data_IF_146376487296
#
_entry.id   IF_146376487296
#
_cell.length_a   1.000
_cell.length_b   1.000
_cell.length_c   1.000
_cell.angle_alpha   90.00
_cell.angle_beta   90.00
_cell.angle_gamma   90.00
#
_symmetry.space_group_name_H-M   'P 1'
#
loop_
_entity.id
_entity.type
_entity.pdbx_description
1 polymer ?
#
# COMPACT_ATOMS: atom_id res chain seq x y z
N UNK A 1 15.38 -8.38 25.81
CA UNK A 1 16.70 -7.34 25.39
C UNK A 1 16.63 -6.98 23.89
N UNK A 2 17.01 -8.18 22.97
CA UNK A 2 17.07 -8.08 22.02
C UNK A 2 16.14 -7.75 20.80
N UNK A 3 14.64 -8.95 21.52
CA UNK A 3 13.32 -8.32 20.60
C UNK A 3 12.98 -6.35 20.55
N UNK A 4 13.14 -5.68 21.58
CA UNK A 4 13.27 -4.01 21.78
C UNK A 4 13.62 -3.14 20.43
N UNK A 5 15.04 -3.82 20.02
CA UNK A 5 15.55 -3.28 19.17
C UNK A 5 15.06 -4.06 17.25
N UNK A 6 14.85 -4.89 17.18
CA UNK A 6 14.09 -5.29 15.85
C UNK A 6 13.06 -4.75 15.89
N UNK A 7 11.75 -4.47 16.88
CA UNK A 7 10.71 -3.72 16.42
C UNK A 7 10.41 -2.57 16.16
N UNK A 8 12.04 -1.54 16.49
CA UNK A 8 12.12 0.01 16.06
C UNK A 8 12.33 -0.13 14.99
N UNK A 9 13.02 -1.40 14.18
CA UNK A 9 13.52 -0.86 12.86
C UNK A 9 12.28 -1.21 11.70
N UNK A 10 10.94 -1.51 12.07
CA UNK A 10 10.25 -2.28 10.87
C UNK A 10 9.50 -0.81 10.96
N UNK A 11 9.49 0.21 11.82
CA UNK A 11 8.89 1.28 12.06
C UNK A 11 9.71 2.10 10.39
N UNK A 12 10.69 1.76 9.91
CA UNK A 12 11.85 2.39 8.99
C UNK A 12 11.19 1.49 7.57
N UNK A 13 10.85 2.33 6.43
CA UNK A 13 10.17 1.96 5.34
C UNK A 13 11.17 0.82 4.69
N UNK A 14 12.65 0.89 4.75
CA UNK A 14 13.89 0.35 3.86
C UNK A 14 14.01 -1.07 4.41
N UNK A 15 13.82 -0.70 5.99
CA UNK A 15 13.81 -1.95 6.84
C UNK A 15 12.67 -3.12 6.97
N UNK A 16 11.53 -2.28 6.69
CA UNK A 16 10.35 -3.00 6.35
C UNK A 16 10.39 -3.87 5.31
N UNK A 17 10.31 -2.83 3.88
CA UNK A 17 10.64 -3.48 2.62
C UNK A 17 11.72 -4.58 2.65
N UNK A 18 12.73 -5.13 3.26
CA UNK A 18 13.52 -6.06 3.38
C UNK A 18 13.01 -7.16 4.17
N UNK A 19 12.56 -6.56 5.45
CA UNK A 19 12.30 -8.28 5.98
C UNK A 19 10.75 -8.60 5.54
N UNK A 20 9.90 -7.93 4.84
CA UNK A 20 8.90 -8.55 4.24
C UNK A 20 9.05 -9.55 2.77
N UNK A 21 9.62 -8.96 2.34
CA UNK A 21 10.11 -9.93 1.44
C UNK A 21 10.93 -11.24 1.92
N UNK A 22 11.38 -11.30 3.13
CA UNK A 22 12.29 -12.04 3.11
C UNK A 22 11.46 -13.23 3.86
N UNK A 23 11.15 -14.80 2.80
CA UNK A 23 10.89 -15.77 3.76
C UNK A 23 11.46 -16.25 4.70
N UNK A 24 10.60 -16.30 5.65
CA UNK A 24 10.91 -17.24 6.95
C UNK A 24 10.13 -18.33 6.95
N UNK A 25 11.28 -19.13 6.57
CA UNK A 25 10.46 -21.39 6.21
C UNK A 25 9.95 -21.48 7.67
N UNK A 26 10.20 -21.08 9.28
CA UNK A 26 10.06 -20.92 10.40
C UNK A 26 8.73 -20.60 10.92
N UNK A 27 8.13 -19.58 10.56
CA UNK A 27 6.76 -19.21 11.29
C UNK A 27 6.16 -20.04 11.54
N UNK A 28 5.61 -20.11 12.67
CA UNK A 28 4.25 -20.44 13.12
C UNK A 28 2.79 -20.36 12.77
N UNK A 29 3.00 -19.03 11.83
CA UNK A 29 1.68 -18.69 10.87
C UNK A 29 1.61 -19.00 9.46
N UNK A 30 2.73 -20.21 9.24
CA UNK A 30 3.32 -20.23 7.81
C UNK A 30 1.48 -21.08 7.29
N UNK A 31 0.97 -21.77 8.21
CA UNK A 31 -0.21 -22.31 7.18
C UNK A 31 -1.58 -21.58 7.77
N UNK A 32 -2.00 -20.44 7.82
CA UNK A 32 -2.66 -19.22 7.80
C UNK A 32 -3.05 -18.56 6.06
N UNK A 33 -4.12 -18.80 5.47
CA UNK A 33 -3.89 -18.39 4.30
C UNK A 33 -3.52 -17.03 4.09
N UNK A 34 -3.78 -15.92 4.61
CA UNK A 34 -2.91 -14.94 4.51
C UNK A 34 -2.08 -14.17 5.12
N UNK A 35 -0.61 -15.49 5.67
CA UNK A 35 0.14 -15.29 6.09
C UNK A 35 1.02 -14.54 5.22
N UNK A 36 0.96 -14.99 3.52
CA UNK A 36 1.91 -13.92 2.93
C UNK A 36 0.94 -13.59 1.56
N UNK A 37 0.80 -12.86 1.35
CA UNK A 37 0.05 -12.33 -0.26
C UNK A 37 1.20 -11.26 -1.02
N UNK A 38 0.60 -11.18 -2.32
CA UNK A 38 1.18 -10.58 -2.87
C UNK A 38 -0.26 -9.49 -3.73
N UNK A 39 -0.66 -8.72 -4.04
CA UNK A 39 -1.09 -7.85 -4.88
C UNK A 39 -0.37 -7.03 -6.03
N UNK A 40 -0.45 -7.30 -7.25
CA UNK A 40 -0.07 -6.69 -8.56
C UNK A 40 -1.36 -5.52 -9.34
N UNK A 41 -1.27 -4.25 -9.20
CA UNK A 41 -2.27 -3.20 -9.44
C UNK A 41 -1.79 -2.35 -10.12
N UNK A 42 -2.66 -2.04 -11.16
CA UNK A 42 -2.35 -0.72 -12.16
C UNK A 42 -3.07 0.69 -11.64
N UNK A 43 -3.65 0.70 -9.97
CA UNK A 43 -4.67 1.19 -9.55
C UNK A 43 -5.48 2.12 -10.33
N UNK A 44 -6.47 1.41 -10.17
CA UNK A 44 -7.69 1.93 -11.10
C UNK A 44 -8.09 3.29 -10.35
N UNK A 45 -7.76 4.45 -11.04
CA UNK A 45 -7.96 6.16 -9.95
C UNK A 45 -9.51 6.06 -9.86
N UNK A 46 -10.79 5.76 -10.72
CA UNK A 46 -11.91 5.49 -10.28
C UNK A 46 -12.38 4.93 -9.33
N UNK A 47 -11.56 3.46 -9.33
CA UNK A 47 -12.11 2.91 -8.00
C UNK A 47 -11.29 3.47 -6.56
N UNK A 48 -10.44 4.23 -6.96
CA UNK A 48 -9.57 4.42 -6.08
C UNK A 48 -10.21 5.91 -5.14
N UNK A 49 -10.53 6.65 -6.14
CA UNK A 49 -11.43 8.07 -6.00
C UNK A 49 -12.92 7.69 -5.23
N UNK A 50 -13.61 6.59 -5.38
CA UNK A 50 -14.95 6.15 -5.35
C UNK A 50 -14.59 5.38 -3.88
N UNK A 51 -13.52 4.79 -3.20
CA UNK A 51 -13.24 4.25 -2.41
C UNK A 51 -12.97 5.38 -1.08
N UNK A 52 -12.09 6.59 -1.47
CA UNK A 52 -11.55 7.76 -0.63
C UNK A 52 -12.94 8.12 -0.17
N UNK A 53 -13.80 8.15 -0.99
CA UNK A 53 -15.31 8.84 -1.16
C UNK A 53 -16.07 8.41 0.60
N UNK A 54 -16.20 6.64 -0.13
CA UNK A 54 -16.17 5.92 0.57
C UNK A 54 -16.27 5.95 2.16
N UNK A 55 -14.64 6.25 2.47
CA UNK A 55 -13.76 6.03 3.28
C UNK A 55 -14.23 7.27 4.60
N UNK A 56 -13.95 8.46 3.68
CA UNK A 56 -14.53 9.64 4.20
C UNK A 56 -15.51 10.18 4.75
N UNK A 57 -16.94 9.76 4.11
CA UNK A 57 -17.99 9.66 4.87
C UNK A 57 -18.14 8.56 5.75
N UNK A 58 -17.52 7.38 6.14
CA UNK A 58 -17.33 6.41 7.45
C UNK A 58 -16.35 6.74 8.00
N UNK A 59 -15.35 7.60 7.81
CA UNK A 59 -14.12 7.99 9.06
C UNK A 59 -13.95 9.30 8.76
N UNK A 60 -14.55 9.78 9.27
CA UNK A 60 -14.49 11.63 8.97
C UNK A 60 -12.83 12.22 9.74
N UNK A 61 -12.44 13.23 8.91
CA UNK A 61 -10.85 13.25 9.56
C UNK A 61 -9.95 12.28 9.16
N UNK A 62 -10.23 11.36 8.89
CA UNK A 62 -9.09 10.23 7.93
C UNK A 62 -8.40 10.26 6.95
N UNK A 63 -9.37 10.43 6.13
CA UNK A 63 -8.85 11.27 4.69
C UNK A 63 -8.78 12.40 4.42
N UNK A 64 -7.75 13.07 4.06
CA UNK A 64 -8.09 14.46 4.23
C UNK A 64 -6.73 14.54 2.82
N UNK A 65 -7.30 16.33 2.26
CA UNK A 65 -6.82 16.39 1.03
C UNK A 65 -5.98 17.44 1.29
N UNK A 66 -4.49 17.17 0.68
CA UNK A 66 -3.19 18.25 0.75
C UNK A 66 -3.51 19.48 0.06
N UNK A 67 -3.13 20.80 0.96
CA UNK A 67 -4.04 21.85 0.57
C UNK A 67 -2.40 22.97 0.95
N UNK A 68 -1.51 23.11 0.11
CA UNK A 68 -0.39 23.85 0.58
C UNK A 68 0.68 22.88 0.70
N UNK A 69 1.15 23.06 2.41
CA UNK A 69 2.13 22.46 2.93
C UNK A 69 1.63 21.83 3.82
N UNK A 70 0.36 21.64 4.27
CA UNK A 70 -0.87 20.94 4.77
C UNK A 70 -1.71 19.90 4.23
N UNK A 71 -2.56 19.40 5.04
CA UNK A 71 -3.93 18.81 5.15
C UNK A 71 -5.51 19.29 5.55
N UNK A 72 -6.12 18.88 4.97
CA UNK A 72 -7.63 19.76 4.71
C UNK A 72 -8.40 18.15 5.18
N UNK A 73 -9.68 18.50 5.44
CA UNK A 73 -10.88 17.77 5.89
C UNK A 73 -12.01 18.19 5.08
N UNK A 74 -11.46 17.54 3.69
CA UNK A 74 -12.70 18.18 2.73
C UNK A 74 -12.88 16.86 1.84
N UNK A 75 -14.01 16.76 1.47
CA UNK A 75 -14.40 15.41 0.32
C UNK A 75 -13.84 15.38 -0.40
N UNK A 76 -13.18 13.94 -0.83
CA UNK A 76 -12.32 13.64 -2.65
C UNK A 76 -13.38 13.98 -3.18
N UNK A 77 -12.89 14.90 -4.44
CA UNK A 77 -14.10 15.29 -5.69
C UNK A 77 -12.91 14.25 -6.68
N UNK A 78 -11.77 14.64 -6.93
CA UNK A 78 -10.97 14.10 -7.92
C UNK A 78 -9.78 13.80 -7.29
N UNK A 79 -9.23 13.18 -8.61
CA UNK A 79 -7.36 12.14 -7.89
C UNK A 79 -6.64 12.42 -9.18
N UNK A 80 -7.24 12.10 -10.17
CA UNK A 80 -6.26 12.29 -11.92
C UNK A 80 -5.78 10.97 -11.63
N UNK A 81 -4.33 10.77 -12.46
CA UNK A 81 -3.67 9.50 -12.77
C UNK A 81 -3.08 9.14 -11.82
N UNK A 82 -2.82 8.11 -10.63
CA UNK A 82 -2.07 7.64 -9.72
C UNK A 82 -0.20 8.04 -9.83
N UNK A 83 0.10 9.06 -9.49
CA UNK A 83 1.68 9.40 -9.85
C UNK A 83 2.54 8.82 -8.44
N UNK A 84 2.01 8.48 -7.50
CA UNK A 84 2.80 8.31 -6.31
C UNK A 84 1.50 6.99 -5.09
N UNK A 85 2.07 6.43 -4.25
CA UNK A 85 2.19 5.75 -3.68
C UNK A 85 3.12 5.61 -1.89
N UNK A 86 2.72 5.78 -1.39
CA UNK A 86 3.59 5.97 0.01
C UNK A 86 3.34 5.81 1.20
N UNK A 87 4.04 4.90 1.84
CA UNK A 87 3.91 4.47 3.48
C UNK A 87 4.46 5.64 4.06
N UNK A 88 3.57 6.38 4.51
CA UNK A 88 4.17 7.68 5.68
C UNK A 88 4.21 7.47 6.92
N UNK A 89 3.63 6.54 7.68
CA UNK A 89 3.89 6.00 8.64
C UNK A 89 3.55 4.91 9.47
N UNK A 90 4.57 3.85 10.22
CA UNK A 90 3.93 2.56 10.39
C UNK A 90 4.23 2.75 11.98
N UNK A 91 3.62 1.79 12.92
CA UNK A 91 3.95 1.53 13.91
C UNK A 91 5.15 0.42 14.15
N UNK A 92 5.64 0.33 15.63
CA UNK A 92 6.93 -0.39 15.46
C UNK A 92 7.02 -1.56 15.55
N UNK A 93 5.83 -1.85 15.17
CA UNK A 93 5.52 -3.49 14.98
C UNK A 93 5.22 -3.34 12.97
N UNK A 94 5.69 -2.54 12.25
CA UNK A 94 5.30 -2.13 10.92
C UNK A 94 4.07 -1.92 10.46
N UNK A 95 2.81 -2.15 11.34
CA UNK A 95 1.71 -1.82 10.29
C UNK A 95 1.84 -0.34 10.49
N UNK A 96 1.72 -0.23 8.62
CA UNK A 96 0.78 0.89 8.33
C UNK A 96 -0.39 1.50 8.67
N UNK A 97 0.15 2.96 9.41
CA UNK A 97 -1.00 3.68 10.02
C UNK A 97 -1.29 5.37 9.01
N UNK A 98 -0.38 5.71 8.09
CA UNK A 98 -0.93 6.69 7.21
C UNK A 98 -0.35 6.44 5.63
N UNK A 99 -0.86 6.54 5.05
CA UNK A 99 -0.46 6.27 3.05
C UNK A 99 -0.97 7.51 2.66
N UNK A 100 0.33 8.09 1.97
CA UNK A 100 -0.04 9.59 0.88
C UNK A 100 -0.44 8.56 -0.80
N UNK A 101 -1.43 9.18 -1.17
CA UNK A 101 -1.97 8.74 -2.37
C UNK A 101 -1.53 10.09 -3.34
N UNK A 102 -0.74 10.10 -4.19
CA UNK A 102 -0.42 11.22 -4.94
C UNK A 102 -1.30 10.60 -6.36
N UNK A 103 -1.68 12.02 -6.43
CA UNK A 103 -2.51 12.00 -8.48
C UNK A 103 -1.92 13.14 -8.94
N UNK A 104 -2.00 13.39 -10.64
CA UNK A 104 -2.04 14.47 -11.24
C UNK A 104 -2.92 15.68 -10.75
N UNK A 105 -4.12 15.67 -10.22
CA UNK A 105 -5.00 16.84 -9.61
C UNK A 105 -4.87 16.96 -8.25
N UNK A 106 -4.70 15.79 -7.71
CA UNK A 106 -5.01 16.06 -6.16
C UNK A 106 -4.03 14.80 -5.64
N UNK A 107 -3.56 14.94 -4.18
CA UNK A 107 -3.16 14.08 -3.45
C UNK A 107 -4.14 13.94 -2.14
N UNK A 108 -4.00 12.73 -1.50
CA UNK A 108 -4.82 12.17 0.01
C UNK A 108 -3.79 11.71 1.33
N UNK A 109 -4.10 12.13 2.09
CA UNK A 109 -3.51 11.39 3.06
C UNK A 109 -4.59 10.51 3.80
N UNK A 110 -4.23 9.12 3.84
CA UNK A 110 -5.00 8.14 4.24
C UNK A 110 -5.06 7.68 6.01
N UNK A 111 -5.55 8.13 6.81
CA UNK A 111 -5.23 7.82 7.98
C UNK A 111 -5.90 6.53 8.57
N UNK A 112 -5.14 6.10 9.68
CA UNK A 112 -5.83 4.23 9.77
C UNK A 112 -5.89 3.31 9.50
N UNK A 113 -5.18 2.33 9.86
CA UNK A 113 -5.02 0.78 9.29
C UNK A 113 -6.04 0.25 8.46
N UNK A 114 -7.39 0.29 8.84
CA UNK A 114 -9.02 -0.43 8.51
C UNK A 114 -9.11 0.83 6.74
N UNK A 115 -9.04 2.00 6.94
CA UNK A 115 -9.23 3.01 5.87
C UNK A 115 -8.08 2.64 4.78
N UNK A 116 -6.71 2.21 4.88
CA UNK A 116 -6.02 2.18 4.14
C UNK A 116 -6.15 0.87 3.29
N UNK A 117 -6.85 -0.20 3.98
CA UNK A 117 -7.14 -1.39 3.68
C UNK A 117 -8.04 -1.51 2.32
N UNK A 118 -8.85 -0.45 2.70
CA UNK A 118 -10.29 -0.64 2.12
C UNK A 118 -10.30 0.08 0.72
N UNK A 119 -9.16 1.62 1.29
CA UNK A 119 -9.40 2.52 0.07
C UNK A 119 -8.23 1.04 -1.13
N UNK A 120 -7.46 0.61 -0.67
CA UNK A 120 -6.56 -0.05 -1.88
C UNK A 120 -7.29 -1.55 -2.50
N UNK A 121 -8.59 -1.89 -2.60
CA UNK A 121 -9.20 -2.89 -2.69
C UNK A 121 -10.06 -2.76 -2.94
N UNK A 122 -10.68 -3.49 -4.24
CA UNK A 122 -11.91 -3.39 -5.05
C UNK A 122 -12.70 -4.77 -4.28
N UNK A 123 -14.24 -4.91 -5.33
CA UNK A 123 -14.62 -6.68 -4.90
C UNK A 123 -13.33 -7.37 -5.92
N UNK A 124 -13.79 -8.64 -5.44
CA UNK A 124 -13.23 -10.03 -6.27
C UNK A 124 -11.85 -9.47 -6.91
N UNK A 125 -10.74 -8.36 -5.84
CA UNK A 125 -9.53 -8.66 -6.05
C UNK A 125 -8.79 -9.72 -6.09
N UNK A 126 -8.07 -10.14 -6.97
CA UNK A 126 -6.96 -10.66 -7.39
C UNK A 126 -5.51 -10.80 -6.35
N UNK A 127 -5.53 -12.00 -5.68
CA UNK A 127 -4.37 -11.81 -5.16
C UNK A 127 -3.30 -13.05 -5.13
N UNK A 128 -2.04 -13.41 -4.63
CA UNK A 128 -1.18 -14.56 -5.22
C UNK A 128 -0.79 -14.65 -3.32
N UNK A 129 -0.95 -15.33 -2.54
CA UNK A 129 -1.12 -16.20 -1.17
C UNK A 129 0.24 -16.95 -1.53
N UNK A 130 0.89 -17.58 -0.07
CA UNK A 130 1.01 -18.38 0.34
C UNK A 130 3.01 -17.90 0.32
N UNK A 131 3.79 -18.64 1.11
CA UNK A 131 5.24 -18.11 1.07
C UNK A 131 5.97 -17.78 -0.34
N UNK A 132 5.75 -18.80 -1.38
CA UNK A 132 5.99 -18.56 -2.44
C UNK A 132 5.30 -17.54 -3.35
N UNK A 133 3.97 -17.31 -2.81
CA UNK A 133 3.06 -16.66 -3.89
C UNK A 133 2.53 -17.03 -5.00
N UNK A 134 2.74 -19.06 -4.68
CA UNK A 134 2.13 -19.87 -6.12
C UNK A 134 0.53 -20.44 -6.02
N UNK A 135 -0.33 -19.45 -4.90
CA UNK A 135 -1.54 -19.96 -4.87
C UNK A 135 -2.40 -18.57 -5.00
N UNK A 136 -3.45 -18.62 -6.07
CA UNK A 136 -4.44 -17.84 -6.65
C UNK A 136 -5.78 -17.24 -4.88
N UNK A 137 -5.35 -16.29 -5.20
CA UNK A 137 -6.91 -16.13 -4.08
C UNK A 137 -7.58 -14.87 -4.58
N UNK A 138 -8.77 -14.99 -4.04
CA UNK A 138 -9.49 -13.65 -4.08
C UNK A 138 -10.03 -12.53 -2.62
N UNK A 139 -9.32 -11.05 -2.50
CA UNK A 139 -10.36 -10.78 -1.53
C UNK A 139 -11.55 -9.91 -1.78
N UNK A 140 -12.55 -9.31 -1.05
CA UNK A 140 -13.48 -8.06 -1.51
C UNK A 140 -13.64 -6.98 -0.35
N UNK A 141 -12.92 -5.62 -1.14
CA UNK A 141 -13.27 -4.95 -0.84
C UNK A 141 -12.23 -3.97 0.44
N UNK A 142 -11.40 -5.42 0.61
CA UNK A 142 -10.14 -4.93 1.86
C UNK A 142 -9.18 -5.50 1.89
N UNK A 143 -7.68 -5.33 1.56
CA UNK A 143 -6.58 -6.39 1.61
C UNK A 143 -6.35 -7.26 3.57
N UNK A 144 -5.93 -7.76 3.32
CA UNK A 144 -5.90 -8.74 4.19
C UNK A 144 -5.11 -8.30 5.53
N UNK A 145 -4.20 -7.36 4.98
CA UNK A 145 -3.58 -6.15 6.26
C UNK A 145 -2.99 -5.19 5.91
N UNK A 146 -2.96 -4.01 6.74
CA UNK A 146 -1.91 -3.11 6.18
C UNK A 146 -0.05 -3.14 6.99
N UNK A 147 -0.08 -4.25 6.97
CA UNK A 147 1.71 -4.80 6.90
C UNK A 147 1.69 -5.19 5.89
N UNK A 148 2.36 -4.23 4.85
CA UNK A 148 2.71 -4.54 3.12
C UNK A 148 3.44 -3.88 3.18
N UNK A 149 4.52 -3.84 2.33
CA UNK A 149 5.60 -3.40 1.66
C UNK A 149 4.97 -2.47 0.19
N UNK A 150 5.30 -1.47 0.05
CA UNK A 150 4.90 -1.13 -1.62
C UNK A 150 5.79 -0.99 -2.45
N UNK A 151 5.72 -1.70 -3.82
CA UNK A 151 7.04 -1.23 -4.78
C UNK A 151 6.39 -0.95 -5.92
N UNK A 152 6.83 0.39 -6.31
CA UNK A 152 6.41 0.91 -8.10
C UNK A 152 7.04 -0.29 -8.66
N UNK A 153 6.43 -0.21 -9.70
CA UNK A 153 7.01 -0.62 -10.84
C UNK A 153 6.99 0.67 -12.05
N UNK A 154 7.79 0.31 -12.67
CA UNK A 154 8.40 1.83 -13.86
C UNK A 154 8.40 0.75 -15.31
N UNK A 155 8.13 1.90 -16.36
CA UNK A 155 8.09 1.68 -17.81
C UNK A 155 9.90 1.75 -17.90
N UNK A 156 10.27 1.08 -18.73
CA UNK A 156 11.50 1.71 -19.12
C UNK A 156 11.89 1.41 -20.33
N UNK A 157 12.68 1.77 -21.37
CA UNK A 157 13.15 2.02 -22.44
C UNK A 157 13.59 0.20 -22.98
N UNK A 158 13.86 -0.66 -22.21
CA UNK A 158 13.99 -2.00 -22.50
C UNK A 158 12.88 -2.94 -21.88
N UNK A 159 12.27 -1.66 -21.31
CA UNK A 159 11.03 -3.02 -20.71
C UNK A 159 10.37 -2.39 -19.49
N UNK A 160 9.78 -3.09 -18.40
CA UNK A 160 9.28 -3.30 -17.38
C UNK A 160 10.24 -3.40 -15.86
N UNK A 161 10.76 -2.26 -14.99
CA UNK A 161 11.61 -2.83 -13.87
C UNK A 161 10.79 -2.26 -12.69
N UNK A 162 11.17 -2.99 -11.65
CA UNK A 162 10.99 -1.93 -9.88
C UNK A 162 12.29 -1.14 -9.94
N UNK A 163 13.41 -0.53 -10.77
CA UNK A 163 14.36 0.25 -10.24
C UNK A 163 13.94 1.55 -11.10
N UNK A 164 14.35 2.44 -10.12
CA UNK A 164 14.13 3.91 -10.79
C UNK A 164 14.97 4.35 -11.34
N UNK A 165 14.81 4.27 -13.14
CA UNK A 165 15.92 4.72 -13.91
C UNK A 165 16.38 6.06 -13.76
N UNK A 166 17.26 6.54 -14.36
CA UNK A 166 17.98 7.90 -13.97
C UNK A 166 17.21 8.93 -14.60
N UNK A 167 15.64 9.08 -15.52
CA UNK A 167 15.51 9.90 -16.56
C UNK A 167 14.08 9.69 -15.87
N UNK A 168 13.09 10.58 -15.18
CA UNK A 168 11.95 10.47 -14.89
C UNK A 168 11.30 9.11 -15.02
N UNK A 169 11.21 7.59 -14.97
CA UNK A 169 10.54 6.87 -15.01
C UNK A 169 8.57 7.14 -14.73
N UNK A 170 7.95 6.86 -15.76
CA UNK A 170 6.86 6.83 -15.26
C UNK A 170 6.49 5.52 -14.74
N UNK A 171 5.68 5.17 -13.74
CA UNK A 171 5.50 4.42 -12.61
C UNK A 171 3.76 3.95 -13.81
N UNK A 172 4.22 2.37 -13.84
CA UNK A 172 2.82 1.88 -14.53
C UNK A 172 2.09 1.01 -13.62
N UNK A 173 2.82 0.69 -12.28
CA UNK A 173 1.80 0.00 -11.49
C UNK A 173 2.31 -0.10 -9.98
N UNK A 174 1.97 -0.86 -9.38
CA UNK A 174 2.67 -1.50 -7.99
C UNK A 174 2.31 -2.67 -7.69
N UNK A 175 3.59 -3.23 -6.71
CA UNK A 175 3.14 -4.31 -5.82
C UNK A 175 3.23 -4.42 -4.64
N UNK A 176 2.13 -4.75 -4.45
CA UNK A 176 2.16 -4.66 -2.44
C UNK A 176 2.50 -6.34 -2.06
N UNK A 177 3.42 -6.15 -0.89
CA UNK A 177 3.53 -7.52 -0.55
C UNK A 177 3.57 -7.63 1.19
N UNK A 178 2.74 -8.14 1.56
CA UNK A 178 2.13 -8.37 2.85
C UNK A 178 2.45 -9.71 3.40
#
# INVERSE_FOLDING_TARGET
AKESAEGSKLAEEDSFATFIKTADADSFEQEDTYYRWRYDTALDTELLLANLQVRYEKSPGNIRRKKGNGYVDEKPEKLGMVTGLTAVKRTTGGVMTELLIEGTEDTYRVCGEQNIRYVLAGENTKIALGADYGKDGSINGMLPSSFFAIEPVYETDDGISTEKAKEAPVVISYTLYG
#
